data_IF_684128850387
#
_entry.id   IF_684128850387
#
_cell.length_a   1.000
_cell.length_b   1.000
_cell.length_c   1.000
_cell.angle_alpha   90.00
_cell.angle_beta   90.00
_cell.angle_gamma   90.00
#
_symmetry.space_group_name_H-M   'P 1'
#
loop_
_entity.id
_entity.type
_entity.pdbx_description
1 polymer ?
#
# COMPACT_ATOMS: atom_id res chain seq x y z
N UNK A 1 20.21 -12.59 -23.52
CA UNK A 1 18.85 -12.15 -24.12
C UNK A 1 19.53 -11.70 -25.52
N UNK A 2 20.60 -11.85 -25.83
CA UNK A 2 20.73 -11.76 -27.89
C UNK A 2 20.62 -12.81 -28.52
N UNK A 3 21.02 -14.28 -27.40
CA UNK A 3 20.85 -15.59 -28.07
C UNK A 3 19.46 -16.17 -27.85
N UNK A 4 18.71 -15.74 -26.55
CA UNK A 4 17.17 -15.95 -26.49
C UNK A 4 16.22 -15.22 -28.02
N UNK A 5 16.65 -14.34 -28.39
CA UNK A 5 15.71 -13.92 -29.58
C UNK A 5 16.45 -13.77 -31.07
N UNK A 6 17.53 -14.56 -30.93
CA UNK A 6 18.19 -15.12 -32.52
C UNK A 6 17.98 -16.50 -32.44
N UNK A 7 17.24 -17.60 -31.73
CA UNK A 7 16.45 -18.61 -31.66
C UNK A 7 14.89 -19.04 -31.86
N UNK A 8 14.13 -17.76 -31.08
CA UNK A 8 13.01 -17.75 -31.15
C UNK A 8 12.79 -17.68 -32.65
N UNK A 9 13.68 -17.14 -33.17
CA UNK A 9 13.18 -17.00 -34.99
C UNK A 9 12.84 -17.95 -35.49
N UNK A 10 13.48 -19.16 -35.44
CA UNK A 10 13.75 -20.56 -35.87
C UNK A 10 12.30 -21.23 -36.25
N UNK A 11 11.68 -20.80 -34.99
CA UNK A 11 10.41 -22.24 -34.60
C UNK A 11 9.17 -21.39 -34.09
N UNK A 12 9.17 -20.21 -34.49
CA UNK A 12 7.61 -19.33 -34.80
C UNK A 12 6.71 -19.86 -34.68
N UNK A 13 6.48 -20.77 -36.05
CA UNK A 13 4.89 -21.23 -36.53
C UNK A 13 4.78 -22.63 -35.60
N UNK A 14 5.58 -23.47 -35.02
CA UNK A 14 5.74 -24.74 -34.46
C UNK A 14 4.98 -24.48 -33.10
N UNK A 15 5.95 -23.21 -32.36
CA UNK A 15 5.72 -22.79 -30.89
C UNK A 15 4.00 -21.73 -31.00
N UNK A 16 3.65 -21.37 -32.14
CA UNK A 16 2.02 -20.86 -32.24
C UNK A 16 0.98 -22.35 -32.30
N UNK A 17 1.20 -23.17 -32.85
CA UNK A 17 0.49 -24.13 -33.06
C UNK A 17 0.46 -25.38 -31.99
N UNK A 18 1.08 -25.30 -30.73
CA UNK A 18 1.36 -26.56 -29.76
C UNK A 18 0.51 -25.81 -28.64
N UNK A 19 -1.11 -26.66 -28.52
CA UNK A 19 -2.15 -26.30 -27.66
C UNK A 19 -1.95 -26.88 -26.43
N UNK A 20 -0.69 -28.17 -26.15
CA UNK A 20 -0.38 -28.70 -24.86
C UNK A 20 0.42 -28.56 -23.69
N UNK A 21 1.02 -27.05 -23.48
CA UNK A 21 1.44 -26.71 -22.40
C UNK A 21 1.22 -25.30 -21.22
N UNK A 22 0.65 -26.10 -20.26
CA UNK A 22 0.99 -25.30 -19.15
C UNK A 22 2.39 -24.09 -18.81
N UNK A 23 3.16 -24.96 -18.78
CA UNK A 23 4.27 -24.11 -18.21
C UNK A 23 5.11 -23.37 -19.64
N UNK A 24 5.58 -22.45 -19.68
CA UNK A 24 6.73 -21.50 -21.07
C UNK A 24 7.72 -22.46 -20.74
N UNK A 25 8.33 -23.41 -21.05
CA UNK A 25 9.94 -24.08 -21.17
C UNK A 25 10.54 -23.54 -22.18
N UNK A 26 11.50 -22.95 -22.64
CA UNK A 26 12.17 -22.49 -23.88
C UNK A 26 13.33 -23.43 -24.08
N UNK A 27 13.96 -23.94 -24.69
CA UNK A 27 15.17 -25.08 -24.69
C UNK A 27 15.62 -24.71 -25.45
N UNK A 28 16.86 -23.61 -25.45
CA UNK A 28 18.12 -23.39 -25.97
C UNK A 28 19.58 -23.48 -25.71
N UNK A 29 20.15 -24.58 -26.51
CA UNK A 29 21.53 -25.27 -26.90
C UNK A 29 21.75 -26.46 -25.84
N UNK A 30 21.06 -27.17 -25.12
CA UNK A 30 20.58 -28.15 -24.19
C UNK A 30 20.38 -27.47 -22.95
N UNK A 31 19.72 -25.89 -22.88
CA UNK A 31 19.58 -24.97 -21.43
C UNK A 31 18.49 -25.16 -21.40
N UNK A 32 17.25 -25.39 -20.13
CA UNK A 32 16.23 -25.10 -20.20
C UNK A 32 15.41 -23.53 -19.59
N UNK A 33 15.40 -22.63 -20.44
CA UNK A 33 15.10 -21.21 -19.57
C UNK A 33 12.85 -21.91 -19.08
N UNK A 34 13.04 -21.25 -17.97
CA UNK A 34 11.47 -21.67 -17.41
C UNK A 34 11.00 -20.17 -17.07
N UNK A 35 9.70 -20.04 -18.02
CA UNK A 35 8.98 -18.67 -17.51
C UNK A 35 8.25 -18.63 -16.40
N UNK A 36 8.39 -19.40 -15.33
CA UNK A 36 7.02 -19.95 -14.29
C UNK A 36 5.75 -18.63 -14.38
N UNK A 37 6.01 -17.12 -14.34
CA UNK A 37 5.42 -16.63 -14.02
C UNK A 37 4.54 -16.06 -15.38
N UNK A 38 4.80 -16.11 -16.50
CA UNK A 38 4.16 -16.32 -17.71
C UNK A 38 3.36 -17.70 -18.69
N UNK A 39 2.00 -16.90 -18.62
CA UNK A 39 1.10 -18.30 -18.93
C UNK A 39 1.45 -18.18 -20.39
N UNK A 40 1.28 -19.62 -21.04
CA UNK A 40 1.36 -19.52 -22.26
C UNK A 40 0.21 -18.77 -23.33
N UNK A 41 -0.90 -18.41 -22.74
CA UNK A 41 -1.33 -17.48 -23.59
C UNK A 41 -0.92 -15.99 -23.72
N UNK A 42 -0.85 -15.76 -22.50
CA UNK A 42 0.61 -14.52 -22.14
C UNK A 42 1.46 -14.24 -23.41
N UNK A 43 2.35 -15.36 -23.11
CA UNK A 43 3.26 -15.87 -23.97
C UNK A 43 3.02 -15.46 -25.10
N UNK A 44 2.29 -16.02 -25.85
CA UNK A 44 1.75 -16.01 -27.12
C UNK A 44 1.72 -14.87 -28.05
N UNK A 45 1.33 -13.80 -27.06
CA UNK A 45 0.72 -12.51 -27.80
C UNK A 45 1.77 -11.47 -27.59
N UNK A 46 2.46 -11.83 -26.01
CA UNK A 46 4.08 -10.95 -26.81
C UNK A 46 4.72 -11.69 -27.85
N UNK A 47 4.83 -12.94 -27.81
CA UNK A 47 5.55 -13.56 -29.01
C UNK A 47 4.90 -12.78 -30.55
N UNK A 48 3.59 -13.00 -30.73
CA UNK A 48 3.05 -11.87 -31.87
C UNK A 48 3.63 -11.03 -31.96
N UNK A 49 3.63 -9.94 -31.19
CA UNK A 49 4.23 -8.95 -31.07
C UNK A 49 6.18 -8.58 -31.44
N UNK A 50 6.68 -9.53 -30.66
CA UNK A 50 8.11 -9.53 -31.14
C UNK A 50 8.24 -9.56 -32.71
N UNK A 51 7.68 -10.19 -33.50
CA UNK A 51 7.27 -11.10 -34.53
C UNK A 51 6.53 -9.70 -35.81
N UNK A 52 5.49 -9.28 -35.10
CA UNK A 52 4.87 -8.64 -36.18
C UNK A 52 4.65 -7.47 -35.85
N UNK A 53 5.13 -6.79 -34.89
CA UNK A 53 5.55 -5.34 -34.27
C UNK A 53 4.10 -4.47 -33.84
N UNK A 54 3.19 -5.47 -33.82
CA UNK A 54 1.18 -5.30 -33.54
C UNK A 54 1.28 -6.00 -32.09
N UNK A 55 1.07 -5.07 -31.07
CA UNK A 55 0.35 -5.15 -29.94
C UNK A 55 -1.15 -5.05 -29.94
N UNK A 56 -1.62 -6.23 -29.86
CA UNK A 56 -3.72 -6.62 -29.78
C UNK A 56 -4.16 -6.44 -28.10
N UNK A 57 -4.52 -5.38 -28.03
CA UNK A 57 -5.51 -5.21 -26.65
C UNK A 57 -6.55 -5.31 -27.03
N UNK A 58 -7.40 -4.88 -28.01
CA UNK A 58 -8.67 -4.66 -27.81
C UNK A 58 -9.74 -6.28 -27.93
N UNK A 59 -10.45 -5.94 -27.24
CA UNK A 59 -11.59 -7.12 -26.62
C UNK A 59 -10.81 -7.80 -25.47
N UNK A 60 -9.90 -7.63 -24.76
CA UNK A 60 -9.07 -8.20 -23.40
C UNK A 60 -9.54 -7.66 -22.62
N UNK A 61 -9.25 -8.49 -21.70
CA UNK A 61 -9.47 -8.32 -19.65
C UNK A 61 -8.88 -7.10 -19.66
N UNK A 62 -9.08 -6.88 -18.29
CA UNK A 62 -7.65 -5.46 -17.91
C UNK A 62 -6.34 -6.44 -16.94
N UNK A 63 -7.08 -7.33 -16.93
CA UNK A 63 -5.51 -8.30 -15.89
C UNK A 63 -5.27 -8.92 -16.66
N UNK A 64 -5.74 -9.66 -18.38
CA UNK A 64 -5.16 -9.69 -19.35
C UNK A 64 -3.68 -8.92 -19.83
N UNK A 65 -4.29 -7.60 -19.70
CA UNK A 65 -3.34 -6.86 -20.20
C UNK A 65 -2.10 -6.12 -19.06
N UNK A 66 -2.77 -6.05 -17.70
CA UNK A 66 -1.68 -5.84 -17.19
C UNK A 66 -1.01 -7.17 -17.20
N UNK A 67 -1.31 -8.54 -17.26
CA UNK A 67 -0.11 -9.66 -17.14
C UNK A 67 0.38 -9.82 -18.24
N UNK A 68 -0.20 -9.13 -19.47
CA UNK A 68 0.91 -8.68 -20.43
C UNK A 68 2.34 -7.69 -20.20
N UNK A 69 1.65 -6.71 -18.90
CA UNK A 69 2.94 -6.01 -18.92
C UNK A 69 3.77 -6.44 -18.00
N UNK A 70 3.59 -7.30 -17.26
CA UNK A 70 4.63 -8.47 -16.51
C UNK A 70 5.73 -8.71 -17.53
N UNK A 71 4.58 -9.74 -17.89
CA UNK A 71 5.20 -10.51 -19.06
C UNK A 71 6.30 -9.90 -19.89
N UNK A 72 6.32 -8.13 -20.49
CA UNK A 72 7.05 -7.52 -21.46
C UNK A 72 7.86 -7.38 -20.08
N UNK A 73 7.85 -7.25 -19.01
CA UNK A 73 8.53 -6.60 -17.84
C UNK A 73 9.99 -7.74 -17.81
N UNK A 74 9.36 -8.76 -17.38
CA UNK A 74 10.44 -10.05 -17.00
C UNK A 74 11.54 -10.41 -18.56
N UNK A 75 10.58 -10.01 -19.14
CA UNK A 75 11.44 -10.45 -21.06
C UNK A 75 12.04 -9.21 -21.26
N UNK A 76 12.29 -7.68 -20.71
CA UNK A 76 12.88 -6.57 -20.64
C UNK A 76 12.34 -6.13 -21.89
N UNK A 77 11.15 -6.15 -22.43
CA UNK A 77 10.54 -5.19 -23.72
C UNK A 77 10.28 -3.94 -23.32
N UNK A 78 10.98 -2.98 -23.14
CA UNK A 78 10.72 -1.94 -22.50
C UNK A 78 9.93 -0.96 -23.11
N UNK A 79 9.80 -0.62 -24.60
CA UNK A 79 8.75 0.04 -25.47
C UNK A 79 7.65 -0.32 -25.12
N UNK A 80 7.15 -1.53 -24.87
CA UNK A 80 5.74 -2.02 -24.58
C UNK A 80 5.56 -1.93 -22.65
N UNK A 81 6.24 -2.09 -22.44
CA UNK A 81 6.43 -1.80 -20.72
C UNK A 81 6.18 -0.45 -20.89
N UNK A 82 6.66 0.79 -21.07
CA UNK A 82 6.52 2.32 -21.12
C UNK A 82 5.06 2.38 -21.64
N UNK A 83 4.16 1.64 -22.93
CA UNK A 83 3.41 1.85 -23.19
C UNK A 83 1.93 1.63 -22.57
N UNK A 84 2.14 0.32 -22.10
CA UNK A 84 1.31 -0.16 -21.17
C UNK A 84 0.76 0.32 -20.18
N UNK A 85 1.93 0.35 -19.45
CA UNK A 85 1.79 1.50 -18.29
C UNK A 85 1.01 2.65 -18.09
N UNK A 86 1.53 3.45 -19.57
CA UNK A 86 0.34 4.93 -19.37
C UNK A 86 -0.81 4.60 -20.14
N UNK A 87 -0.64 3.28 -21.14
CA UNK A 87 -2.70 3.16 -21.33
C UNK A 87 -3.33 2.88 -20.21
N UNK A 88 -2.71 1.76 -19.26
CA UNK A 88 -3.35 1.40 -17.95
C UNK A 88 -3.92 2.38 -17.04
N UNK A 89 -2.47 3.21 -16.92
CA UNK A 89 -3.45 4.53 -15.97
C UNK A 89 -4.22 5.75 -16.92
N UNK A 90 -4.19 5.66 -17.92
CA UNK A 90 -5.31 6.64 -18.70
C UNK A 90 -6.30 5.79 -19.09
N UNK A 91 -6.67 4.93 -19.56
CA UNK A 91 -7.88 4.32 -19.81
C UNK A 91 -8.86 3.25 -18.79
N UNK A 92 -7.65 2.50 -18.16
CA UNK A 92 -8.22 1.84 -17.11
C UNK A 92 -7.68 2.28 -15.90
N UNK A 93 -8.09 3.15 -15.22
CA UNK A 93 -7.85 3.82 -13.82
C UNK A 93 -8.60 3.01 -12.92
N UNK A 94 -10.02 3.44 -12.93
CA UNK A 94 -10.99 2.16 -12.27
C UNK A 94 -10.39 1.00 -11.67
N UNK A 95 -10.22 0.03 -12.78
CA UNK A 95 -9.51 -1.09 -12.31
C UNK A 95 -8.52 -1.26 -11.46
N UNK A 96 -7.60 -0.30 -12.28
CA UNK A 96 -6.67 -0.14 -11.06
C UNK A 96 -6.89 0.22 -9.32
N UNK A 97 -7.53 0.99 -9.14
CA UNK A 97 -7.93 1.85 -7.91
C UNK A 97 -8.79 0.26 -7.56
N UNK A 98 -9.41 -0.35 -7.90
CA UNK A 98 -10.15 -1.75 -7.48
C UNK A 98 -9.36 -2.75 -6.65
N UNK A 99 -8.49 -2.94 -7.81
CA UNK A 99 -7.33 -4.40 -8.09
C UNK A 99 -5.97 -3.34 -7.28
N UNK A 100 -5.99 -2.67 -6.44
CA UNK A 100 -4.43 -1.87 -5.77
C UNK A 100 -3.53 -3.09 -4.79
N UNK A 101 -3.88 -3.71 -4.20
CA UNK A 101 -3.08 -4.57 -3.36
C UNK A 101 -2.48 -5.61 -4.27
N UNK A 102 -3.47 -6.17 -5.61
CA UNK A 102 -2.36 -7.02 -6.78
C UNK A 102 -1.23 -6.33 -7.17
N UNK A 103 -1.74 -4.84 -7.50
CA UNK A 103 -0.59 -3.77 -8.22
C UNK A 103 0.45 -3.46 -7.54
N UNK A 104 0.04 -3.00 -6.11
CA UNK A 104 1.25 -2.44 -4.64
C UNK A 104 1.94 -4.26 -4.55
N UNK A 105 1.41 -5.50 -4.84
CA UNK A 105 2.56 -6.42 -4.58
C UNK A 105 3.43 -6.20 -5.56
N UNK A 106 2.77 -6.46 -7.00
CA UNK A 106 3.94 -6.68 -8.02
C UNK A 106 5.19 -5.50 -8.37
N UNK A 107 5.16 -4.66 -7.48
CA UNK A 107 6.07 -3.68 -7.34
C UNK A 107 7.05 -4.17 -6.76
N UNK A 108 6.90 -5.02 -5.32
CA UNK A 108 8.11 -5.93 -5.02
C UNK A 108 9.06 -6.64 -5.86
N UNK A 109 8.49 -6.86 -6.99
CA UNK A 109 8.84 -8.05 -7.83
C UNK A 109 10.17 -7.00 -8.93
N UNK A 110 9.73 -5.67 -9.21
CA UNK A 110 10.00 -4.98 -10.70
C UNK A 110 10.41 -3.24 -10.39
N UNK A 111 11.88 -3.14 -10.30
CA UNK A 111 11.90 -1.95 -10.58
C UNK A 111 11.73 -0.67 -11.48
N UNK A 112 11.10 -1.47 -13.09
CA UNK A 112 11.30 -1.12 -14.60
C UNK A 112 9.84 -0.33 -14.11
N UNK A 113 8.63 -0.35 -13.51
CA UNK A 113 7.39 -0.11 -12.91
C UNK A 113 6.78 1.52 -12.82
N UNK A 114 8.16 2.13 -13.38
CA UNK A 114 7.80 3.53 -12.58
C UNK A 114 6.98 4.40 -12.61
N UNK A 115 6.04 4.43 -13.96
CA UNK A 115 4.78 4.88 -13.85
C UNK A 115 3.69 4.51 -12.81
N UNK A 116 3.74 3.30 -13.25
CA UNK A 116 2.43 2.59 -11.99
C UNK A 116 2.82 2.49 -10.70
N UNK A 117 4.33 2.89 -10.23
CA UNK A 117 4.81 2.84 -8.51
C UNK A 117 4.62 4.24 -8.14
N UNK A 118 4.53 4.92 -9.62
CA UNK A 118 4.18 6.94 -9.19
C UNK A 118 2.66 6.93 -8.78
N UNK A 119 2.01 6.00 -9.55
CA UNK A 119 0.52 6.04 -9.94
C UNK A 119 0.13 5.78 -8.40
N UNK A 120 0.77 4.72 -7.80
CA UNK A 120 0.41 4.15 -6.19
C UNK A 120 0.79 4.96 -5.34
N UNK A 121 1.75 5.50 -5.36
CA UNK A 121 2.60 6.34 -4.23
C UNK A 121 1.50 7.54 -4.42
N UNK A 122 0.73 7.96 -5.33
CA UNK A 122 0.31 9.14 -5.20
C UNK A 122 -1.32 9.08 -5.05
N UNK A 123 -2.10 7.51 -4.96
CA UNK A 123 -3.06 6.86 -5.10
C UNK A 123 -2.89 6.94 -3.38
N UNK A 124 -2.07 6.10 -2.30
CA UNK A 124 -1.82 6.10 -1.80
C UNK A 124 -1.88 7.62 -0.70
N UNK A 125 -1.46 8.67 -0.89
CA UNK A 125 -1.40 10.19 -0.66
C UNK A 125 -2.74 10.59 -0.56
N UNK A 126 -3.23 10.70 -1.57
CA UNK A 126 -4.51 11.60 -1.69
C UNK A 126 -6.02 10.60 -1.75
N UNK A 127 -5.78 9.60 -1.68
CA UNK A 127 -7.42 8.51 -1.89
C UNK A 127 -6.98 7.61 -0.90
N UNK A 128 -6.38 7.41 0.77
CA UNK A 128 -6.15 6.20 1.47
C UNK A 128 -7.13 5.45 1.50
N UNK A 129 -8.27 6.47 1.36
CA UNK A 129 -10.10 5.63 2.22
C UNK A 129 -10.46 4.47 1.05
N UNK A 130 -10.02 4.79 -0.30
CA UNK A 130 -10.24 4.11 -1.90
C UNK A 130 -9.65 3.03 -1.43
N UNK A 131 -8.19 2.33 -0.47
CA UNK A 131 -7.49 1.20 -0.59
C UNK A 131 -8.04 0.98 0.38
N UNK A 132 -8.83 1.29 1.30
CA UNK A 132 -9.26 0.35 2.58
C UNK A 132 -10.12 0.02 2.18
N UNK A 133 -11.26 0.56 1.10
CA UNK A 133 -12.24 -0.22 0.56
C UNK A 133 -12.40 -0.79 -1.31
N UNK A 134 -10.78 -1.19 -1.34
CA UNK A 134 -10.59 -2.01 -2.35
C UNK A 134 -11.07 -3.52 -1.97
N UNK A 135 -11.38 -4.13 -3.39
CA UNK A 135 -11.74 -5.85 -3.11
C UNK A 135 -10.73 -6.78 -2.45
N UNK A 136 -9.46 -6.19 -2.99
CA UNK A 136 -8.13 -7.35 -2.27
C UNK A 136 -7.76 -6.28 -1.18
N UNK A 137 -7.80 -5.92 -0.19
CA UNK A 137 -6.92 -4.74 0.99
C UNK A 137 -6.53 -6.20 2.04
N UNK A 138 -7.47 -6.76 2.46
CA UNK A 138 -7.41 -7.44 3.26
C UNK A 138 -6.51 -9.02 3.05
N UNK A 139 -6.11 -8.56 1.55
CA UNK A 139 -4.64 -9.71 1.27
C UNK A 139 -3.94 -9.58 0.97
N UNK A 140 -3.63 -7.94 1.37
CA UNK A 140 -2.31 -6.99 1.11
C UNK A 140 -1.58 -7.18 2.82
N UNK A 141 -0.22 -8.16 2.79
CA UNK A 141 1.10 -8.03 3.93
C UNK A 141 0.83 -7.06 5.08
N UNK A 142 1.16 -7.03 6.20
CA UNK A 142 0.89 -6.13 7.32
C UNK A 142 2.53 -4.99 6.64
N UNK A 143 3.12 -5.68 6.12
CA UNK A 143 4.06 -4.47 5.62
C UNK A 143 3.91 -3.60 5.01
N UNK A 144 2.75 -3.39 4.03
CA UNK A 144 2.09 -2.59 3.29
C UNK A 144 1.52 -1.74 3.91
N UNK A 145 0.47 -1.92 5.27
CA UNK A 145 -0.08 -1.01 6.01
C UNK A 145 1.10 -0.25 7.09
N UNK A 146 2.10 -1.10 7.78
CA UNK A 146 3.23 -0.84 8.37
C UNK A 146 3.46 0.70 7.76
N UNK A 147 3.66 0.49 6.29
CA UNK A 147 4.38 1.54 5.37
C UNK A 147 3.49 2.55 5.11
N UNK A 148 2.74 2.06 4.87
CA UNK A 148 1.32 3.43 4.97
C UNK A 148 1.28 3.68 5.93
N UNK A 149 1.16 3.39 6.92
CA UNK A 149 0.62 4.27 8.47
C UNK A 149 2.14 4.94 8.95
N UNK A 150 3.19 4.54 8.65
CA UNK A 150 4.73 4.88 8.61
C UNK A 150 4.56 6.58 8.23
N UNK A 151 3.55 7.13 6.96
CA UNK A 151 3.49 8.17 5.96
C UNK A 151 3.24 9.07 6.74
N UNK A 152 4.11 10.41 6.32
CA UNK A 152 3.30 11.62 7.24
C UNK A 152 1.88 12.74 6.19
N UNK A 153 2.13 12.00 5.47
CA UNK A 153 1.60 13.04 3.81
C UNK A 153 0.06 12.63 3.27
N UNK A 154 -0.01 10.85 4.16
CA UNK A 154 -1.32 10.34 3.72
C UNK A 154 -3.22 11.64 4.57
N UNK A 155 -3.35 11.66 3.63
CA UNK A 155 -4.91 12.49 3.98
C UNK A 155 -6.30 11.77 4.44
N UNK A 156 -5.57 11.16 5.59
CA UNK A 156 -6.84 10.27 6.23
C UNK A 156 -6.28 10.78 8.03
N UNK A 157 -8.01 11.10 8.64
CA UNK A 157 -7.68 11.32 10.05
C UNK A 157 -7.04 9.51 11.03
N UNK A 158 -6.55 9.78 11.88
CA UNK A 158 -6.07 8.90 12.91
C UNK A 158 -6.95 7.78 13.69
N UNK A 159 -8.28 8.36 13.65
CA UNK A 159 -9.01 7.72 14.22
C UNK A 159 -9.75 6.50 12.85
N UNK A 160 -9.86 7.06 11.57
CA UNK A 160 -9.81 6.50 10.31
C UNK A 160 -8.66 5.45 9.93
N UNK A 161 -7.58 5.57 10.25
CA UNK A 161 -6.45 4.49 10.04
C UNK A 161 -6.77 3.61 11.18
N UNK A 162 -6.97 3.83 12.52
CA UNK A 162 -7.32 2.83 13.09
C UNK A 162 -8.12 1.95 12.75
N UNK A 163 -9.43 2.28 12.72
CA UNK A 163 -10.68 1.35 12.59
C UNK A 163 -10.50 0.58 11.32
N UNK A 164 -9.92 1.11 10.10
CA UNK A 164 -9.51 0.25 8.77
C UNK A 164 -8.47 -0.99 9.61
N UNK A 165 -7.31 -0.82 10.16
CA UNK A 165 -6.57 -1.77 10.69
C UNK A 165 -7.12 -2.42 11.50
N UNK A 166 -8.15 -2.16 12.75
CA UNK A 166 -9.30 -2.99 13.23
C UNK A 166 -9.66 -3.84 12.18
N UNK A 167 -10.62 -3.21 11.19
CA UNK A 167 -10.88 -4.31 10.37
C UNK A 167 -10.25 -5.20 9.85
N UNK A 168 -8.79 -4.84 9.16
CA UNK A 168 -7.65 -5.69 8.72
C UNK A 168 -7.72 -6.93 9.35
N UNK A 169 -6.99 -6.86 10.74
CA UNK A 169 -7.16 -7.26 11.97
C UNK A 169 -8.32 -8.65 11.98
N UNK A 170 -9.43 -8.32 11.94
CA UNK A 170 -10.69 -8.81 11.90
C UNK A 170 -10.81 -9.91 10.82
N UNK A 171 -10.42 -9.31 9.41
CA UNK A 171 -10.61 -10.03 8.60
C UNK A 171 -9.36 -11.59 8.23
N UNK A 172 -8.25 -10.95 9.06
CA UNK A 172 -7.45 -12.38 9.17
C UNK A 172 -7.16 -13.06 10.01
N UNK A 173 -8.40 -12.74 11.23
CA UNK A 173 -9.07 -13.78 12.46
C UNK A 173 -10.41 -13.98 12.22
N UNK A 174 -11.05 -14.68 11.25
CA UNK A 174 -12.49 -14.92 11.12
C UNK A 174 -13.29 -15.10 12.25
N UNK A 175 -12.42 -15.90 13.41
CA UNK A 175 -13.10 -17.25 14.94
C UNK A 175 -13.39 -15.14 15.53
N UNK A 176 -13.16 -14.44 14.96
CA UNK A 176 -13.02 -12.86 16.32
C UNK A 176 -14.14 -12.26 15.81
N UNK A 177 -14.99 -12.00 16.89
CA UNK A 177 -16.36 -11.14 16.67
C UNK A 177 -15.79 -9.47 16.63
N UNK A 178 -16.54 -8.86 15.80
CA UNK A 178 -16.01 -7.56 16.04
C UNK A 178 -16.36 -6.56 17.05
N UNK A 179 -17.04 -7.17 18.35
CA UNK A 179 -17.10 -6.24 19.81
C UNK A 179 -16.03 -6.85 20.56
N UNK A 180 -14.90 -5.75 20.77
CA UNK A 180 -13.90 -6.30 21.92
C UNK A 180 -14.08 -6.84 23.47
N UNK A 181 -15.80 -6.46 23.43
CA UNK A 181 -16.07 -7.08 25.35
C UNK A 181 -16.53 -8.35 25.16
N UNK A 182 -16.86 -8.78 23.96
CA UNK A 182 -17.17 -10.40 23.75
C UNK A 182 -15.55 -11.07 23.61
N UNK A 183 -14.32 -10.39 23.64
CA UNK A 183 -13.17 -10.92 23.25
C UNK A 183 -12.86 -11.72 24.85
N UNK A 184 -12.27 -13.17 24.92
CA UNK A 184 -11.08 -13.65 25.72
C UNK A 184 -9.69 -13.31 25.92
N UNK A 185 -8.87 -13.41 26.87
CA UNK A 185 -7.45 -13.25 26.53
C UNK A 185 -6.43 -13.15 25.45
N UNK A 186 -6.65 -14.74 25.28
CA UNK A 186 -6.56 -15.61 23.81
C UNK A 186 -7.05 -15.24 22.55
N UNK A 187 -8.05 -14.30 22.21
CA UNK A 187 -8.61 -13.14 21.33
C UNK A 187 -7.60 -11.94 21.30
N UNK A 188 -7.76 -11.82 22.44
CA UNK A 188 -6.69 -10.12 22.34
C UNK A 188 -5.10 -10.64 21.91
N UNK A 189 -4.62 -11.32 22.23
CA UNK A 189 -3.72 -12.42 21.77
C UNK A 189 -3.03 -12.51 20.18
N UNK A 190 -4.42 -13.27 19.76
CA UNK A 190 -4.37 -13.45 18.21
C UNK A 190 -4.55 -11.90 18.03
N UNK A 191 -5.03 -10.52 17.56
CA UNK A 191 -5.55 -9.68 17.58
C UNK A 191 -3.98 -9.18 17.47
N UNK A 192 -3.27 -8.94 18.24
CA UNK A 192 -2.36 -8.39 18.96
C UNK A 192 -1.15 -8.93 18.01
N UNK A 193 -0.39 -10.15 18.04
CA UNK A 193 0.21 -11.00 16.92
C UNK A 193 0.09 -10.34 15.42
N UNK A 194 -1.60 -10.15 15.16
CA UNK A 194 -1.77 -9.89 13.86
C UNK A 194 -1.29 -8.20 13.87
N UNK A 195 -1.17 -7.12 14.32
CA UNK A 195 -1.48 -5.88 14.09
C UNK A 195 0.01 -5.37 14.89
N UNK A 196 0.84 -6.50 15.29
CA UNK A 196 2.13 -6.47 16.03
C UNK A 196 3.33 -5.29 15.47
N UNK A 197 3.43 -5.28 13.80
CA UNK A 197 4.00 -4.29 13.86
C UNK A 197 3.24 -3.10 12.89
N UNK A 198 2.37 -3.28 13.40
CA UNK A 198 1.23 -1.60 12.78
C UNK A 198 0.82 -1.09 13.81
N UNK A 199 1.08 -1.55 15.21
CA UNK A 199 0.47 -1.09 16.38
C UNK A 199 1.50 0.36 16.72
N UNK A 200 3.23 -0.29 16.79
CA UNK A 200 3.73 1.11 17.23
C UNK A 200 4.20 2.47 16.22
N UNK A 201 3.13 1.94 14.82
CA UNK A 201 3.06 3.30 14.09
C UNK A 201 1.80 4.16 13.75
N UNK A 202 0.95 3.56 14.69
CA UNK A 202 -0.29 4.42 14.80
C UNK A 202 -0.31 5.76 16.13
N UNK A 203 -0.38 6.86 15.44
CA UNK A 203 -0.32 7.94 16.48
C UNK A 203 -1.42 8.39 17.57
N UNK A 204 -1.64 7.57 18.45
CA UNK A 204 -2.64 7.35 19.16
C UNK A 204 -3.24 8.71 20.11
N UNK A 205 -1.86 9.47 20.13
CA UNK A 205 -2.16 11.00 21.04
C UNK A 205 -2.25 12.23 20.26
N UNK A 206 -2.90 11.52 18.86
CA UNK A 206 -3.32 12.77 18.31
C UNK A 206 -4.83 12.45 17.74
N UNK A 207 -5.28 11.53 18.77
CA UNK A 207 -6.93 11.39 18.64
C UNK A 207 -7.54 12.89 19.59
N UNK A 208 -9.15 12.42 19.51
CA UNK A 208 -9.45 13.41 20.62
C UNK A 208 -9.95 12.71 21.39
N UNK A 209 -10.41 13.26 22.94
CA UNK A 209 -10.60 11.96 23.92
C UNK A 209 -11.67 11.22 23.71
N UNK A 210 -12.72 11.85 22.85
CA UNK A 210 -13.59 11.00 22.69
C UNK A 210 -13.50 10.28 21.52
N UNK A 211 -12.44 10.40 21.02
CA UNK A 211 -12.31 9.38 19.51
C UNK A 211 -11.49 8.39 20.54
N UNK A 212 -10.97 8.44 21.40
CA UNK A 212 -9.81 7.84 22.32
C UNK A 212 -10.89 6.22 23.37
N UNK A 213 -11.54 7.56 24.18
CA UNK A 213 -12.80 6.91 24.55
C UNK A 213 -13.80 5.37 24.48
N UNK A 214 -14.30 6.21 23.09
CA UNK A 214 -15.03 4.95 22.22
C UNK A 214 -14.90 4.01 21.50
N UNK A 215 -13.58 4.56 20.83
CA UNK A 215 -12.52 3.48 19.74
C UNK A 215 -11.62 2.91 20.05
N UNK A 216 -10.52 3.53 21.08
CA UNK A 216 -9.45 2.54 21.16
C UNK A 216 -9.34 2.12 22.82
N UNK A 217 -10.23 3.00 23.76
CA UNK A 217 -10.60 2.08 25.37
C UNK A 217 -11.00 0.58 25.02
N UNK A 218 -11.39 0.38 24.33
CA UNK A 218 -12.38 -0.88 24.44
C UNK A 218 -11.37 -2.22 23.83
N UNK A 219 -10.08 -1.55 23.18
CA UNK A 219 -9.13 -2.26 22.37
C UNK A 219 -7.63 -2.53 23.78
N UNK A 220 -7.55 -1.52 24.91
CA UNK A 220 -6.69 -1.83 25.62
C UNK A 220 -5.78 -2.88 26.19
N UNK A 221 -6.07 -3.41 25.88
CA UNK A 221 -5.69 -5.04 25.81
C UNK A 221 -4.79 -5.39 24.94
N UNK A 222 -4.92 -4.62 23.45
CA UNK A 222 -3.43 -4.70 22.85
C UNK A 222 -2.60 -3.74 22.84
N UNK A 223 -2.69 -3.09 23.68
CA UNK A 223 -1.51 -1.92 24.02
C UNK A 223 -0.50 -2.47 25.38
N UNK A 224 0.04 -1.90 25.17
CA UNK A 224 1.16 -2.64 26.29
C UNK A 224 0.69 -1.49 27.38
N UNK A 225 1.09 -2.03 28.64
CA UNK A 225 0.47 -1.52 29.95
C UNK A 225 0.80 0.05 30.08
N UNK A 226 2.58 0.23 29.96
CA UNK A 226 2.86 1.88 30.18
C UNK A 226 2.59 2.48 29.07
N UNK A 227 2.21 2.19 27.63
CA UNK A 227 1.91 2.89 27.03
C UNK A 227 0.63 3.25 27.05
N UNK A 228 -0.32 2.39 27.53
CA UNK A 228 -1.49 2.81 27.57
C UNK A 228 -1.84 3.74 28.72
N UNK A 229 -1.56 3.79 29.71
CA UNK A 229 -0.92 4.70 30.86
C UNK A 229 -0.60 6.05 30.84
N UNK A 230 0.36 5.92 29.96
CA UNK A 230 0.99 7.10 29.03
C UNK A 230 -0.15 8.02 28.50
N UNK A 231 -0.99 7.18 27.23
CA UNK A 231 -1.56 7.49 26.84
C UNK A 231 -3.51 8.19 27.73
N UNK A 232 -3.43 7.61 28.79
CA UNK A 232 -4.54 7.87 29.79
C UNK A 232 -4.28 9.17 30.21
N UNK A 233 -2.66 9.42 30.54
CA UNK A 233 -2.15 10.47 31.44
C UNK A 233 -1.91 11.87 30.32
N UNK A 234 -1.62 11.71 29.20
CA UNK A 234 -2.33 12.67 28.07
C UNK A 234 -3.22 13.34 27.95
N UNK A 235 -4.41 12.59 27.87
CA UNK A 235 -5.65 13.16 27.79
C UNK A 235 -6.06 13.30 29.26
N UNK A 236 -5.89 12.89 30.20
CA UNK A 236 -6.69 13.38 31.73
C UNK A 236 -5.68 14.68 32.35
N UNK A 237 -4.62 14.96 32.07
CA UNK A 237 -3.57 15.75 32.49
C UNK A 237 -2.73 16.55 31.45
N UNK A 238 -3.22 18.16 31.23
CA UNK A 238 -2.64 18.86 29.92
C UNK A 238 -1.72 19.43 30.27
N UNK A 239 -1.19 19.20 31.61
CA UNK A 239 0.65 19.58 31.70
C UNK A 239 1.50 18.42 31.90
N UNK A 240 1.01 17.24 31.66
CA UNK A 240 1.51 16.19 31.64
C UNK A 240 3.23 16.30 30.32
N UNK A 241 3.97 16.35 30.26
CA UNK A 241 5.15 15.87 29.44
C UNK A 241 5.17 14.73 28.74
N UNK A 242 5.20 14.93 27.61
CA UNK A 242 5.03 13.30 26.68
C UNK A 242 6.30 12.71 26.87
N UNK A 243 6.38 11.48 27.25
CA UNK A 243 7.65 10.98 26.80
C UNK A 243 8.63 11.18 25.51
N UNK A 244 9.89 11.52 25.52
CA UNK A 244 10.81 11.96 24.07
C UNK A 244 10.41 11.27 22.67
N UNK A 245 9.18 10.70 22.45
CA UNK A 245 9.02 9.54 21.01
C UNK A 245 7.62 10.09 20.93
N UNK A 246 6.80 10.56 20.71
CA UNK A 246 5.62 11.11 20.58
C UNK A 246 5.63 11.33 19.21
N UNK A 247 4.82 11.09 18.54
CA UNK A 247 4.95 10.61 16.57
C UNK A 247 4.03 12.16 16.29
N UNK A 248 4.15 13.09 15.41
CA UNK A 248 3.20 14.51 15.77
C UNK A 248 2.36 13.97 15.06
N UNK A 249 0.64 14.69 14.24
CA UNK A 249 0.07 14.57 14.03
C UNK A 249 0.45 14.19 12.10
N UNK A 250 -0.69 13.89 11.62
CA UNK A 250 -0.64 13.91 9.94
C UNK A 250 -0.71 14.81 9.48
N UNK A 251 -0.13 15.20 8.27
CA UNK A 251 0.01 16.68 7.80
C UNK A 251 -1.12 16.31 6.16
N UNK A 252 -2.65 16.65 7.12
CA UNK A 252 -3.64 16.31 6.44
C UNK A 252 -3.82 17.86 6.06
N UNK A 253 -4.31 18.06 4.76
CA UNK A 253 -4.50 19.24 4.24
C UNK A 253 -6.29 19.36 4.24
N UNK A 254 -6.84 20.33 4.58
CA UNK A 254 -8.16 20.30 4.91
C UNK A 254 -8.07 21.72 4.00
N UNK A 255 -9.50 21.28 2.84
CA UNK A 255 -9.99 21.77 1.90
C UNK A 255 -10.74 22.74 2.94
N UNK A 256 -10.16 24.11 2.68
CA UNK A 256 -11.36 25.46 3.41
C UNK A 256 -10.76 25.93 4.87
N UNK A 257 -9.99 25.28 5.35
CA UNK A 257 -9.08 25.74 6.38
C UNK A 257 -7.85 26.63 6.73
N UNK A 258 -6.67 25.73 6.13
CA UNK A 258 -5.89 26.35 5.85
C UNK A 258 -5.37 25.82 4.65
N UNK A 259 -5.61 26.99 3.63
CA UNK A 259 -5.02 26.78 2.01
C UNK A 259 -3.39 27.43 1.72
N UNK A 260 -2.83 27.12 3.30
CA UNK A 260 -1.20 27.29 2.86
C UNK A 260 -0.05 26.83 2.28
N UNK A 261 0.25 26.70 1.54
CA UNK A 261 1.69 26.04 1.09
C UNK A 261 2.73 25.90 2.37
N UNK A 262 2.97 26.87 3.34
CA UNK A 262 3.84 26.84 4.37
C UNK A 262 3.82 26.20 5.52
N UNK A 263 2.29 26.55 5.92
CA UNK A 263 1.63 26.09 6.98
C UNK A 263 1.12 24.72 7.05
N UNK A 264 1.22 23.65 7.96
CA UNK A 264 0.27 22.58 7.60
C UNK A 264 -0.33 22.32 9.29
N UNK A 265 -1.13 21.14 9.39
CA UNK A 265 -1.48 21.14 10.89
C UNK A 265 -0.32 20.54 12.03
N UNK A 266 0.72 19.87 11.76
CA UNK A 266 1.95 19.97 12.62
C UNK A 266 2.55 21.19 13.05
N UNK A 267 2.87 22.47 11.92
CA UNK A 267 2.73 23.82 12.37
C UNK A 267 2.13 24.64 13.31
N UNK A 268 0.26 24.15 12.94
CA UNK A 268 -0.40 24.70 14.02
C UNK A 268 -0.57 24.27 15.42
N UNK A 269 -0.12 22.83 15.33
CA UNK A 269 -0.17 22.11 16.30
C UNK A 269 0.61 22.82 17.79
N UNK A 270 1.63 22.62 16.85
CA UNK A 270 3.49 23.68 17.42
C UNK A 270 2.71 25.14 17.96
N UNK A 271 2.13 25.53 16.91
CA UNK A 271 1.59 27.22 17.45
C UNK A 271 0.80 27.13 18.59
N UNK A 272 -0.45 26.19 18.22
CA UNK A 272 -1.44 26.17 19.66
C UNK A 272 -0.77 25.89 21.03
N UNK A 273 0.38 24.63 20.77
CA UNK A 273 0.78 24.63 22.48
C UNK A 273 1.74 26.26 22.77
N UNK A 274 2.49 26.77 21.84
CA UNK A 274 2.52 27.65 21.76
C UNK A 274 2.21 28.91 22.37
N UNK A 275 0.89 29.37 21.96
CA UNK A 275 -0.04 30.15 22.78
C UNK A 275 -1.04 29.84 24.00
N UNK A 276 -1.32 27.96 23.67
CA UNK A 276 -1.42 27.72 25.63
C UNK A 276 -0.42 27.41 26.58
N UNK A 277 0.43 27.47 26.14
CA UNK A 277 2.03 27.84 26.88
C UNK A 277 2.12 26.49 27.47
N UNK A 278 2.16 25.21 26.74
CA UNK A 278 1.96 24.09 26.60
C UNK A 278 3.70 24.04 26.61
N UNK A 279 4.33 24.51 26.25
CA UNK A 279 5.82 24.61 25.65
C UNK A 279 6.40 26.01 25.35
N UNK A 280 7.35 26.45 26.46
CA UNK A 280 8.51 27.10 26.28
C UNK A 280 9.66 27.23 26.05
N UNK A 281 9.47 27.64 24.53
CA UNK A 281 10.95 27.52 24.31
C UNK A 281 11.46 29.31 24.17
N UNK A 282 12.23 29.79 24.84
CA UNK A 282 13.09 30.72 25.19
C UNK A 282 13.82 31.09 23.72
N UNK A 283 13.21 31.69 22.39
CA UNK A 283 14.05 32.54 21.64
C UNK A 283 15.05 33.98 21.91
N UNK A 284 15.94 33.12 22.06
CA UNK A 284 17.15 34.01 21.90
C UNK A 284 16.95 34.53 20.67
N UNK A 285 16.67 35.93 20.36
CA UNK A 285 17.19 36.29 19.00
C UNK A 285 18.59 37.31 19.16
N UNK A 286 19.38 36.82 18.76
CA UNK A 286 20.49 37.78 18.71
C UNK A 286 20.32 38.60 17.09
N UNK A 287 20.34 39.50 17.08
CA UNK A 287 20.29 40.59 16.10
C UNK A 287 21.93 40.85 16.12
#
# INVERSE_FOLDING_TARGET
MTQFFSKLSQNYVELLNDNEYYDVTIEVDNSNIKLPNISFEIFKIVLRYIYGGILLLNERDTLDIFKILLAADELLLHEIVDYLQKYLIENKTEWLEQNFGLIYQTRFQTDSLVEIQKFCTNFMIKSPEKIFKSLDFTSLPENFLVQLVKRDDIQMKEIEIWEHLLEWGLAQNLTLKPDPNTWLDDDFKSMENTLQLCLPSIRFFSLSSKEFLNKVKPYKKLLKYQFYEDLINSYMNPDSKPNESILPPRNIKFNGIIDSKIINLNIVSVLSRWIDKTDRIIFSIQI
#
